data_IF_564522300985
#
_entry.id   IF_564522300985
#
_cell.length_a   1.000
_cell.length_b   1.000
_cell.length_c   1.000
_cell.angle_alpha   90.00
_cell.angle_beta   90.00
_cell.angle_gamma   90.00
#
_symmetry.space_group_name_H-M   'P 1'
#
loop_
_entity.id
_entity.type
_entity.pdbx_description
1 polymer ?
#
# COMPACT_ATOMS: atom_id res chain seq x y z
N UNK A 1 -14.06 21.36 -12.45
CA UNK A 1 -12.95 20.38 -12.85
C UNK A 1 -12.55 19.94 -11.55
N UNK A 2 -12.97 18.63 -11.04
CA UNK A 2 -12.41 18.15 -10.10
C UNK A 2 -11.29 17.52 -10.34
N UNK A 3 -9.81 18.01 -10.05
CA UNK A 3 -8.56 17.24 -10.34
C UNK A 3 -8.15 15.73 -9.87
N UNK A 4 -8.87 15.06 -10.95
CA UNK A 4 -8.59 13.37 -10.75
C UNK A 4 -7.39 12.74 -10.28
N UNK A 5 -6.34 13.50 -9.86
CA UNK A 5 -5.22 13.03 -8.74
C UNK A 5 -5.51 12.20 -8.12
N UNK A 6 -5.80 11.11 -7.64
CA UNK A 6 -5.45 9.95 -6.79
C UNK A 6 -4.51 9.67 -6.46
N UNK A 7 -3.47 10.41 -6.69
CA UNK A 7 -1.91 10.03 -6.35
C UNK A 7 -1.91 11.14 -5.64
N UNK A 8 -0.76 10.53 -4.80
CA UNK A 8 0.37 11.59 -4.36
C UNK A 8 0.70 12.82 -4.78
N UNK A 9 1.02 14.15 -4.49
CA UNK A 9 1.40 15.03 -5.21
C UNK A 9 3.16 14.29 -5.05
N UNK A 10 4.01 14.41 -5.89
CA UNK A 10 5.39 14.44 -6.52
C UNK A 10 6.00 15.76 -6.52
N UNK A 11 6.80 15.78 -5.67
CA UNK A 11 8.48 17.08 -5.32
C UNK A 11 9.57 16.78 -5.91
N UNK A 12 10.19 17.62 -6.52
CA UNK A 12 11.46 17.48 -7.50
C UNK A 12 12.32 16.99 -6.52
N UNK A 13 13.12 16.41 -6.72
CA UNK A 13 14.30 15.42 -6.15
C UNK A 13 13.38 14.14 -5.28
N UNK A 14 12.46 14.23 -5.36
CA UNK A 14 11.70 12.77 -4.31
C UNK A 14 11.84 11.83 -4.68
N UNK A 15 12.77 10.54 -3.79
CA UNK A 15 12.91 9.26 -4.59
C UNK A 15 11.49 8.60 -4.65
N UNK A 16 11.87 7.78 -5.35
CA UNK A 16 10.18 6.98 -5.98
C UNK A 16 10.67 5.28 -5.75
N UNK A 17 10.00 4.27 -5.74
CA UNK A 17 10.52 2.92 -6.42
C UNK A 17 9.58 2.81 -7.38
N UNK A 18 11.05 2.06 -8.15
CA UNK A 18 11.03 1.73 -9.75
C UNK A 18 10.90 0.17 -9.63
N UNK A 19 9.70 -0.45 -10.45
CA UNK A 19 9.63 -1.98 -11.13
C UNK A 19 9.51 -1.51 -12.20
N UNK A 20 10.38 -2.83 -13.09
CA UNK A 20 10.15 -3.23 -14.58
C UNK A 20 8.43 -3.92 -14.27
N UNK A 21 7.87 -4.09 -15.45
CA UNK A 21 6.42 -4.62 -15.75
C UNK A 21 7.12 -6.45 -15.61
N UNK A 22 6.48 -7.02 -14.94
CA UNK A 22 6.48 -8.90 -15.30
C UNK A 22 6.34 -9.31 -16.23
N UNK A 23 7.64 -10.24 -16.69
CA UNK A 23 6.85 -10.82 -18.33
C UNK A 23 6.87 -12.04 -17.63
N UNK A 24 6.33 -12.82 -18.75
CA UNK A 24 5.60 -13.99 -18.92
C UNK A 24 6.00 -15.27 -17.81
N UNK A 25 7.19 -14.97 -18.08
CA UNK A 25 8.03 -16.12 -17.50
C UNK A 25 8.64 -15.77 -15.99
N UNK A 26 8.11 -14.75 -15.49
CA UNK A 26 8.96 -14.18 -14.03
C UNK A 26 7.86 -14.75 -13.19
N UNK A 27 9.35 -14.94 -11.67
CA UNK A 27 8.41 -15.40 -10.70
C UNK A 27 7.53 -14.32 -10.05
N UNK A 28 6.14 -14.82 -9.45
CA UNK A 28 5.73 -13.47 -8.57
C UNK A 28 5.98 -13.67 -7.25
N UNK A 29 6.19 -12.94 -6.66
CA UNK A 29 6.63 -12.40 -5.48
C UNK A 29 5.56 -11.39 -4.78
N UNK A 30 4.60 -11.91 -3.63
CA UNK A 30 3.56 -10.99 -3.12
C UNK A 30 2.46 -10.86 -3.93
N UNK A 31 1.68 -10.26 -4.77
CA UNK A 31 0.25 -10.00 -5.33
C UNK A 31 0.41 -9.12 -6.47
N UNK A 32 -0.48 -9.18 -7.71
CA UNK A 32 -0.61 -8.40 -8.47
C UNK A 32 -0.29 -6.83 -8.08
N UNK A 33 0.46 -5.90 -8.52
CA UNK A 33 0.48 -4.77 -8.33
C UNK A 33 0.11 -4.30 -10.10
N UNK A 34 -0.68 -3.15 -10.32
CA UNK A 34 -0.82 -2.56 -11.84
C UNK A 34 -0.94 -0.84 -11.98
N UNK A 35 -0.36 -0.43 -10.92
CA UNK A 35 -0.10 0.59 -10.73
C UNK A 35 -2.19 1.57 -10.65
N UNK A 36 -2.55 0.91 -10.80
CA UNK A 36 -3.91 1.61 -10.56
C UNK A 36 -4.11 2.39 -9.28
N UNK A 37 -3.67 3.63 -8.80
CA UNK A 37 -3.80 3.87 -7.45
C UNK A 37 -4.90 4.29 -7.25
N UNK A 38 -5.67 3.58 -6.27
CA UNK A 38 -7.35 3.70 -5.47
C UNK A 38 -7.23 5.55 -5.04
N UNK A 39 -6.05 5.84 -3.85
CA UNK A 39 -6.41 6.79 -3.52
C UNK A 39 -5.48 7.01 -2.74
N UNK A 40 -4.99 8.01 -1.22
CA UNK A 40 -4.02 8.34 -0.72
C UNK A 40 -4.18 8.05 0.66
N UNK A 41 -3.34 7.31 0.96
CA UNK A 41 -2.77 6.97 2.73
C UNK A 41 -2.43 7.99 3.36
N UNK A 42 -2.55 7.64 4.79
CA UNK A 42 -1.52 8.56 5.58
C UNK A 42 -0.86 7.65 6.86
N UNK A 43 0.91 7.82 7.10
CA UNK A 43 1.30 7.01 7.78
C UNK A 43 0.97 7.79 9.26
N UNK A 44 0.06 6.87 10.17
CA UNK A 44 -0.47 7.47 11.32
C UNK A 44 0.75 7.04 12.74
N UNK A 45 1.84 6.14 12.59
CA UNK A 45 2.18 5.26 13.54
C UNK A 45 3.36 4.80 12.56
N UNK A 46 4.30 4.59 13.62
CA UNK A 46 5.71 4.04 13.11
C UNK A 46 5.92 3.26 14.26
N UNK A 47 6.43 1.89 14.69
CA UNK A 47 6.50 1.47 15.91
C UNK A 47 7.88 0.20 15.55
N UNK A 48 9.03 0.71 16.49
CA UNK A 48 9.86 -0.37 15.85
C UNK A 48 9.80 -1.45 17.28
N UNK A 49 9.81 -2.75 16.17
CA UNK A 49 9.97 -3.67 17.07
C UNK A 49 11.31 -4.77 16.72
N UNK A 50 11.34 -5.52 17.43
CA UNK A 50 12.62 -6.27 17.33
C UNK A 50 13.15 -6.46 16.32
N UNK A 51 12.52 -7.30 15.16
CA UNK A 51 12.96 -7.53 14.01
C UNK A 51 12.26 -7.11 12.78
N UNK A 52 11.10 -5.77 13.07
CA UNK A 52 11.00 -5.10 12.16
C UNK A 52 10.09 -3.88 12.30
N UNK A 53 9.67 -3.00 11.52
CA UNK A 53 8.72 -1.90 12.22
C UNK A 53 7.14 -2.22 11.57
N UNK A 54 6.35 -1.54 13.03
CA UNK A 54 5.08 -2.06 12.48
C UNK A 54 4.65 -0.81 12.47
N UNK A 55 3.64 -0.52 10.88
CA UNK A 55 3.53 0.93 10.29
C UNK A 55 1.68 1.04 10.58
N UNK A 56 0.89 1.90 11.27
CA UNK A 56 -0.26 2.15 11.20
C UNK A 56 -0.31 2.94 9.95
N UNK A 57 -1.61 2.72 9.16
CA UNK A 57 -1.93 3.59 8.20
C UNK A 57 -3.11 4.22 8.15
N UNK A 58 -3.29 5.31 7.47
CA UNK A 58 -5.03 5.60 7.79
C UNK A 58 -5.36 5.74 5.98
N UNK A 59 -6.04 4.95 6.02
CA UNK A 59 -6.76 4.78 4.53
C UNK A 59 -8.12 5.16 4.28
N UNK A 60 -8.17 5.65 3.41
CA UNK A 60 -9.95 5.70 2.50
C UNK A 60 -10.52 5.60 2.99
N UNK A 61 -12.02 5.34 3.97
CA UNK A 61 -13.29 4.89 4.41
C UNK A 61 -13.58 3.93 2.98
N UNK A 62 -13.79 4.49 1.98
CA UNK A 62 -14.48 4.05 0.85
C UNK A 62 -13.58 2.84 0.51
N UNK A 63 -12.32 1.98 0.81
CA UNK A 63 -11.37 1.53 -0.02
C UNK A 63 -11.36 -0.13 1.60
N UNK A 64 -12.27 0.65 2.43
CA UNK A 64 -12.22 -1.05 3.61
C UNK A 64 -12.48 -1.77 3.46
N UNK A 65 -13.88 -2.14 2.36
CA UNK A 65 -14.67 -3.27 2.25
C UNK A 65 -13.68 -4.24 1.16
N UNK A 66 -12.57 -3.14 0.56
CA UNK A 66 -11.38 -4.14 -0.06
C UNK A 66 -10.21 -4.90 0.68
N UNK A 67 -10.41 -4.07 2.18
CA UNK A 67 -9.12 -4.34 2.78
C UNK A 67 -9.67 -6.18 4.21
N UNK A 68 -8.64 -6.94 4.32
CA UNK A 68 -9.23 -7.52 5.16
C UNK A 68 -7.51 -8.54 5.53
N UNK A 69 -7.61 -8.39 6.95
CA UNK A 69 -6.59 -9.65 7.55
C UNK A 69 -6.05 -10.06 6.82
N UNK A 70 -4.53 -10.74 6.93
CA UNK A 70 -3.77 -11.57 5.88
C UNK A 70 -4.15 -11.18 4.44
N UNK A 71 -4.76 -10.17 4.42
CA UNK A 71 -4.88 -9.91 2.37
C UNK A 71 -3.17 -9.15 2.04
N UNK A 72 -3.34 -8.33 0.59
CA UNK A 72 -2.78 -7.96 0.49
C UNK A 72 -2.69 -6.46 -0.12
N UNK A 73 -1.88 -5.55 -0.04
CA UNK A 73 -2.00 -3.85 -0.14
C UNK A 73 -0.62 -3.54 -0.95
N UNK A 74 -1.05 -2.81 -1.83
CA UNK A 74 0.20 -2.25 -1.79
C UNK A 74 0.00 -0.65 -2.01
N UNK A 75 1.30 -0.45 -1.05
CA UNK A 75 2.00 0.94 -0.55
C UNK A 75 2.97 1.53 -1.55
N UNK A 76 3.13 2.85 -2.14
CA UNK A 76 3.77 3.37 -2.69
C UNK A 76 4.34 2.71 -3.72
N UNK A 77 3.76 1.18 -4.50
CA UNK A 77 4.15 0.38 -5.42
C UNK A 77 4.95 -0.95 -4.58
N UNK A 78 4.84 -1.06 -3.48
CA UNK A 78 5.36 -2.24 -2.37
C UNK A 78 4.49 -2.90 -2.05
N UNK A 79 4.20 -4.49 -2.35
CA UNK A 79 3.39 -5.72 -1.72
C UNK A 79 3.93 -5.69 -0.40
N UNK A 80 2.51 -5.81 0.21
CA UNK A 80 2.86 -5.89 2.04
C UNK A 80 1.34 -6.62 2.32
N UNK A 81 1.73 -7.11 3.01
CA UNK A 81 0.55 -8.11 3.97
C UNK A 81 -0.51 -7.81 4.96
N UNK A 82 -1.21 -7.32 4.88
CA UNK A 82 -2.03 -6.74 6.45
C UNK A 82 -2.29 -7.38 7.32
N UNK A 83 -1.76 -7.20 8.34
CA UNK A 83 -1.91 -7.64 9.31
C UNK A 83 -3.26 -7.41 10.61
N UNK A 84 -3.94 -6.25 10.70
CA UNK A 84 -5.55 -6.08 11.18
C UNK A 84 -6.06 -4.65 10.35
N UNK A 85 -7.66 -4.45 10.82
CA UNK A 85 -7.53 -3.10 10.27
C UNK A 85 -9.11 -2.92 10.71
N UNK A 86 -8.82 -1.49 11.54
CA UNK A 86 -9.83 -0.86 12.23
C UNK A 86 -9.98 0.37 12.32
N UNK A 87 -10.61 0.87 12.30
CA UNK A 87 -11.20 2.26 12.33
C UNK A 87 -10.92 3.32 11.07
N UNK A 88 -10.98 2.15 9.77
CA UNK A 88 -9.61 2.71 8.57
C UNK A 88 -8.50 2.99 9.01
N UNK A 89 -7.49 2.22 9.91
CA UNK A 89 -6.39 2.16 10.39
C UNK A 89 -6.31 0.73 9.78
N UNK A 90 -5.21 0.54 8.82
CA UNK A 90 -4.26 -0.48 8.68
C UNK A 90 -3.03 -1.05 9.14
N UNK A 91 -2.58 -2.08 9.64
CA UNK A 91 -1.62 -2.41 9.94
C UNK A 91 -0.14 -3.30 9.19
N UNK A 92 0.37 -2.80 8.93
CA UNK A 92 1.31 -3.76 8.38
C UNK A 92 3.01 -3.95 8.97
N UNK A 93 3.84 -5.20 8.97
CA UNK A 93 4.90 -4.90 9.21
C UNK A 93 5.92 -5.05 8.22
N UNK A 94 7.19 -3.99 8.17
CA UNK A 94 7.97 -3.55 7.52
C UNK A 94 9.19 -4.72 7.71
N UNK A 95 9.72 -5.69 6.86
CA UNK A 95 11.31 -6.26 7.65
C UNK A 95 12.46 -5.65 6.97
N UNK A 96 13.29 -5.22 7.61
CA UNK A 96 14.70 -4.90 7.34
C UNK A 96 15.21 -4.82 5.89
N UNK A 97 14.95 -5.83 5.03
CA UNK A 97 14.75 -5.94 3.45
C UNK A 97 13.76 -4.80 3.06
N UNK A 98 12.61 -4.65 3.28
CA UNK A 98 11.82 -3.96 2.71
C UNK A 98 12.05 -2.62 2.96
N UNK A 99 12.72 -2.28 4.37
CA UNK A 99 12.85 -0.75 4.44
C UNK A 99 14.02 -0.34 3.81
N UNK A 100 15.10 -1.57 3.55
CA UNK A 100 16.50 -0.66 3.08
C UNK A 100 16.48 -0.48 1.56
N UNK A 101 15.34 -1.08 0.74
CA UNK A 101 15.12 -1.61 -0.65
C UNK A 101 14.36 -0.97 -1.40
N UNK A 102 13.53 0.01 -0.46
CA UNK A 102 12.21 0.57 -0.94
C UNK A 102 12.56 2.15 -0.32
N UNK A 103 11.62 3.28 -0.83
CA UNK A 103 11.41 4.37 -0.09
C UNK A 103 10.93 4.26 1.48
N UNK A 104 10.50 3.73 2.00
CA UNK A 104 10.09 3.74 3.37
C UNK A 104 11.02 4.14 3.95
N UNK A 105 12.44 3.65 4.35
CA UNK A 105 13.15 3.97 5.08
C UNK A 105 13.72 5.56 5.13
N UNK A 106 12.62 6.31 4.06
CA UNK A 106 13.20 8.04 4.13
C UNK A 106 11.55 8.65 4.39
N UNK A 107 10.35 7.70 4.64
CA UNK A 107 9.42 8.07 5.16
C UNK A 107 8.83 8.36 6.36
N UNK A 108 8.56 9.25 7.11
CA UNK A 108 7.92 9.08 8.11
C UNK A 108 6.80 9.79 8.91
N UNK A 109 6.12 9.49 9.94
CA UNK A 109 4.65 9.77 10.31
C UNK A 109 4.36 11.06 9.76
N UNK A 110 2.93 11.01 9.37
CA UNK A 110 2.06 12.22 8.86
C UNK A 110 2.29 12.12 6.94
N UNK A 111 3.18 11.58 6.62
CA UNK A 111 3.80 11.27 4.91
C UNK A 111 2.23 10.57 4.23
N UNK A 112 2.18 11.04 3.35
CA UNK A 112 1.06 9.76 2.29
C UNK A 112 1.44 8.95 1.59
N UNK A 113 1.27 8.09 1.39
CA UNK A 113 1.12 6.89 0.69
C UNK A 113 0.19 6.93 -0.36
N UNK A 114 1.01 6.30 -1.73
CA UNK A 114 -0.05 6.24 -2.77
C UNK A 114 -0.49 4.68 -2.52
N UNK A 115 -1.96 4.07 -2.23
CA UNK A 115 -2.59 3.00 -2.19
C UNK A 115 -3.18 2.38 -3.41
N UNK A 116 -3.22 1.38 -3.67
CA UNK A 116 -3.80 0.21 -4.53
C UNK A 116 -4.60 -1.16 -3.80
N UNK A 117 -5.67 -1.34 -3.85
CA UNK A 117 -6.26 -2.24 -3.03
C UNK A 117 -5.67 -3.69 -3.94
N UNK A 118 -6.16 -4.29 -3.83
CA UNK A 118 -5.99 -5.96 -4.43
C UNK A 118 -6.92 -6.70 -5.43
N UNK A 119 -6.69 -6.20 -7.03
CA UNK A 119 -7.21 -6.93 -7.64
C UNK A 119 -8.30 -7.99 -7.53
N UNK A 120 -8.03 -8.92 -6.62
CA UNK A 120 -8.57 -9.80 -6.61
C UNK A 120 -9.68 -9.61 -5.32
N UNK A 121 -9.43 -8.81 -4.56
CA UNK A 121 -10.72 -8.05 -3.89
C UNK A 121 -11.85 -6.90 -4.28
N UNK A 122 -11.38 -6.38 -5.57
CA UNK A 122 -12.33 -6.13 -6.28
C UNK A 122 -13.33 -6.66 -7.03
N UNK A 123 -12.95 -7.57 -7.14
CA UNK A 123 -13.75 -8.93 -8.48
C UNK A 123 -14.63 -9.28 -6.98
N UNK A 124 -14.12 -9.63 -5.89
CA UNK A 124 -14.88 -10.50 -4.79
C UNK A 124 -16.30 -9.72 -4.40
N UNK A 125 -15.85 -8.06 -4.31
CA UNK A 125 -16.88 -6.94 -3.85
C UNK A 125 -17.71 -6.95 -5.47
N UNK A 126 -17.30 -7.15 -6.52
CA UNK A 126 -18.24 -6.65 -7.36
C UNK A 126 -19.37 -7.73 -7.07
N UNK A 127 -18.70 -9.07 -6.91
CA UNK A 127 -19.77 -10.06 -7.02
C UNK A 127 -20.95 -10.25 -6.40
N UNK A 128 -20.48 -9.84 -5.09
CA UNK A 128 -21.18 -10.21 -3.67
C UNK A 128 -22.26 -8.84 -3.49
N UNK A 129 -22.08 -7.58 -4.33
CA UNK A 129 -22.96 -6.38 -4.53
C UNK A 129 -24.01 -6.49 -6.17
N UNK A 130 -23.91 -7.63 -6.35
CA UNK A 130 -25.11 -7.92 -7.62
C UNK A 130 -26.37 -9.22 -6.92
#
# INVERSE_FOLDING_TARGET
MESISKVAKFTLDQKVNLERSLKLNDRISGHFVFGHVDGIALIENIEKLNDCEKWDIKVPSNLNKYITKKGSISLNGVSLTINSIENDVLSVNLIPYTLSHTTFQYNKIGESLNIEIDMLARYVESINNN
#
